data_IF_446089751609
#
_entry.id   IF_446089751609
#
_cell.length_a   1.000
_cell.length_b   1.000
_cell.length_c   1.000
_cell.angle_alpha   90.00
_cell.angle_beta   90.00
_cell.angle_gamma   90.00
#
_symmetry.space_group_name_H-M   'P 1'
#
loop_
_entity.id
_entity.type
_entity.pdbx_description
1 polymer ?
#
# COMPACT_ATOMS: atom_id res chain seq x y z
N UNK A 1 22.83 -28.34 24.95
CA UNK A 1 22.83 -28.02 23.60
C UNK A 1 21.87 -28.17 23.59
N UNK A 2 20.69 -27.21 22.91
CA UNK A 2 19.22 -27.35 22.72
C UNK A 2 20.09 -27.76 21.11
N UNK A 3 19.05 -28.68 20.30
CA UNK A 3 19.19 -28.96 19.17
C UNK A 3 17.80 -27.79 18.39
N UNK A 4 18.27 -26.91 17.61
CA UNK A 4 17.07 -26.35 16.62
C UNK A 4 16.76 -27.26 16.00
N UNK A 5 15.55 -27.75 15.87
CA UNK A 5 15.04 -28.54 14.39
C UNK A 5 14.79 -27.28 13.68
N UNK A 6 15.35 -27.26 12.54
CA UNK A 6 14.39 -26.74 11.42
C UNK A 6 13.47 -26.62 11.36
N UNK A 7 12.75 -25.78 10.74
CA UNK A 7 11.29 -26.21 10.48
C UNK A 7 11.09 -27.24 9.09
N UNK A 8 10.43 -28.27 9.51
CA UNK A 8 10.41 -29.16 8.36
C UNK A 8 9.20 -28.52 7.23
N UNK A 9 9.88 -28.40 6.20
CA UNK A 9 9.16 -27.33 5.19
C UNK A 9 8.07 -28.44 4.65
N UNK A 10 6.97 -28.81 4.85
CA UNK A 10 5.61 -30.06 4.72
C UNK A 10 5.86 -29.20 3.24
N UNK A 11 6.06 -30.48 2.49
CA UNK A 11 5.64 -30.36 1.03
C UNK A 11 3.90 -30.21 0.81
N UNK A 12 3.66 -29.63 -0.44
CA UNK A 12 2.16 -29.50 -0.43
C UNK A 12 1.48 -30.55 -1.13
N UNK A 13 0.74 -31.20 -0.86
CA UNK A 13 0.41 -32.46 -1.53
C UNK A 13 0.03 -32.40 -2.61
N UNK A 14 0.72 -33.48 -3.67
CA UNK A 14 0.37 -33.19 -5.14
C UNK A 14 -0.93 -33.26 -5.49
N UNK A 15 -1.82 -33.61 -4.92
CA UNK A 15 -2.96 -32.91 -5.46
C UNK A 15 -3.63 -31.70 -5.50
N UNK A 16 -3.52 -31.01 -4.12
CA UNK A 16 -3.52 -29.58 -4.15
C UNK A 16 -2.48 -28.48 -4.98
N UNK A 17 -1.18 -29.01 -5.29
CA UNK A 17 -0.37 -28.33 -6.17
C UNK A 17 -0.94 -28.16 -7.47
N UNK A 18 -1.20 -29.80 -7.95
CA UNK A 18 -1.75 -29.61 -9.08
C UNK A 18 -3.22 -29.02 -9.32
N UNK A 19 -4.44 -28.68 -8.44
CA UNK A 19 -5.13 -27.68 -8.22
C UNK A 19 -4.60 -26.46 -8.35
N UNK A 20 -3.45 -25.96 -7.61
CA UNK A 20 -2.88 -24.53 -7.13
C UNK A 20 -2.60 -24.17 -8.85
N UNK A 21 -1.71 -25.16 -9.59
CA UNK A 21 -1.11 -24.61 -10.86
C UNK A 21 -2.14 -24.60 -12.17
N UNK A 22 -3.32 -25.07 -11.92
CA UNK A 22 -4.21 -25.07 -12.99
C UNK A 22 -5.33 -24.51 -12.85
N UNK A 23 -5.92 -24.17 -11.32
CA UNK A 23 -6.89 -23.11 -11.02
C UNK A 23 -6.93 -21.69 -11.75
N UNK A 24 -8.36 -21.10 -12.23
CA UNK A 24 -8.14 -19.38 -12.48
C UNK A 24 -7.91 -19.04 -11.52
N UNK A 25 -7.56 -18.15 -11.79
CA UNK A 25 -6.92 -16.61 -11.06
C UNK A 25 -8.89 -16.00 -9.79
N UNK A 26 -9.54 -16.32 -10.32
CA UNK A 26 -10.99 -16.28 -9.42
C UNK A 26 -11.39 -17.55 -8.45
N UNK A 27 -11.33 -18.78 -8.96
CA UNK A 27 -10.74 -19.68 -8.40
C UNK A 27 -9.96 -19.99 -7.43
N UNK A 28 -8.95 -19.42 -7.34
CA UNK A 28 -7.82 -19.54 -6.32
C UNK A 28 -8.18 -17.89 -5.37
N UNK A 29 -8.67 -17.05 -5.65
CA UNK A 29 -8.90 -15.96 -4.65
C UNK A 29 -10.46 -16.58 -3.79
N UNK A 30 -11.29 -17.09 -4.76
CA UNK A 30 -12.49 -17.77 -3.45
C UNK A 30 -12.20 -18.91 -2.86
N UNK A 31 -11.14 -19.94 -2.95
CA UNK A 31 -11.11 -20.90 -2.41
C UNK A 31 -9.97 -20.68 -0.94
N UNK A 32 -9.35 -19.29 -1.47
CA UNK A 32 -8.28 -18.50 -0.30
C UNK A 32 -8.93 -18.23 0.64
N UNK A 33 -10.14 -17.39 0.10
CA UNK A 33 -10.99 -16.78 1.27
C UNK A 33 -12.24 -17.75 1.72
N UNK A 34 -12.76 -18.20 1.56
CA UNK A 34 -13.42 -19.76 2.02
C UNK A 34 -12.67 -20.13 2.96
N UNK A 35 -11.46 -20.61 2.57
CA UNK A 35 -10.46 -20.94 3.72
C UNK A 35 -9.89 -20.12 4.58
N UNK A 36 -9.56 -18.81 4.44
CA UNK A 36 -9.28 -18.12 5.77
C UNK A 36 -10.51 -17.90 6.44
N UNK A 37 -11.78 -17.81 6.08
CA UNK A 37 -12.73 -17.45 6.75
C UNK A 37 -13.40 -18.31 7.73
N UNK A 38 -12.94 -19.83 6.92
CA UNK A 38 -13.42 -20.86 8.00
C UNK A 38 -12.22 -21.26 8.97
N UNK A 39 -10.97 -21.02 8.55
CA UNK A 39 -9.91 -21.49 9.25
C UNK A 39 -9.60 -20.37 10.80
N UNK A 40 -8.80 -21.20 11.33
CA UNK A 40 -8.65 -20.52 12.74
C UNK A 40 -7.80 -19.09 12.59
N UNK A 41 -7.94 -17.99 12.79
CA UNK A 41 -7.03 -16.41 12.73
C UNK A 41 -5.84 -16.79 12.85
N UNK A 42 -5.15 -17.93 13.48
CA UNK A 42 -3.64 -17.93 13.00
C UNK A 42 -3.27 -18.52 11.94
N UNK A 43 -3.87 -19.19 11.03
CA UNK A 43 -4.69 -19.17 9.25
C UNK A 43 -4.29 -17.74 8.38
N UNK A 44 -4.68 -17.11 9.01
CA UNK A 44 -4.64 -15.91 8.43
C UNK A 44 -3.08 -15.04 8.76
N UNK A 45 -3.09 -15.15 9.71
CA UNK A 45 -1.74 -14.55 9.77
C UNK A 45 -0.61 -15.18 9.21
N UNK A 46 -0.59 -16.73 9.81
CA UNK A 46 0.61 -17.19 8.63
C UNK A 46 0.17 -16.72 7.07
N UNK A 47 -0.99 -16.95 6.39
CA UNK A 47 -1.04 -16.34 4.85
C UNK A 47 -0.30 -14.87 4.82
N UNK A 48 -0.70 -14.18 5.89
CA UNK A 48 0.22 -12.79 5.55
C UNK A 48 1.49 -12.91 5.83
N UNK A 49 1.96 -13.65 6.71
CA UNK A 49 3.24 -13.62 7.14
C UNK A 49 4.07 -14.21 5.54
N UNK A 50 3.62 -15.30 5.24
CA UNK A 50 3.80 -15.82 3.30
C UNK A 50 4.04 -14.86 2.60
N UNK A 51 2.67 -13.92 2.66
CA UNK A 51 2.68 -12.97 1.84
C UNK A 51 3.54 -11.60 1.56
N UNK A 52 3.80 -11.41 3.10
CA UNK A 52 5.00 -10.50 3.37
C UNK A 52 5.74 -11.10 2.68
N UNK A 53 6.75 -12.54 2.84
CA UNK A 53 8.11 -13.08 3.00
C UNK A 53 8.01 -12.88 0.68
N UNK A 54 6.98 -13.55 0.52
CA UNK A 54 6.95 -13.18 -1.19
C UNK A 54 7.50 -11.84 -1.69
N UNK A 55 6.42 -10.88 -1.09
CA UNK A 55 6.45 -9.39 -1.53
C UNK A 55 8.11 -8.91 -1.34
N UNK A 56 8.74 -9.31 -0.15
CA UNK A 56 10.34 -8.51 0.30
C UNK A 56 11.13 -9.12 -1.05
N UNK A 57 11.08 -10.73 -1.15
CA UNK A 57 12.00 -11.46 -2.42
C UNK A 57 11.38 -10.72 -3.67
N UNK A 58 10.40 -10.46 -3.97
CA UNK A 58 9.97 -9.60 -5.13
C UNK A 58 10.59 -8.20 -5.56
N UNK A 59 11.04 -7.40 -4.38
CA UNK A 59 10.97 -5.93 -4.40
C UNK A 59 10.10 -5.42 -4.65
N UNK A 60 9.00 -5.32 -3.89
CA UNK A 60 7.59 -4.78 -4.59
C UNK A 60 7.82 -3.89 -4.14
N UNK A 61 8.53 -3.50 -2.84
CA UNK A 61 8.61 -1.75 -2.20
C UNK A 61 9.79 -1.24 -2.78
N UNK A 62 9.95 -1.33 -4.12
CA UNK A 62 10.41 -0.30 -4.42
C UNK A 62 9.67 1.05 -5.18
N UNK A 63 10.53 2.04 -5.01
CA UNK A 63 9.62 3.34 -5.32
C UNK A 63 9.84 3.80 -6.37
N UNK A 64 8.75 4.17 -6.82
CA UNK A 64 8.57 4.47 -8.59
C UNK A 64 9.08 5.77 -8.63
N UNK A 65 9.86 6.09 -9.84
CA UNK A 65 9.89 7.88 -10.46
C UNK A 65 8.58 8.10 -10.38
N UNK A 66 8.40 9.29 -9.20
CA UNK A 66 7.07 10.36 -10.09
C UNK A 66 6.71 10.92 -11.27
N UNK A 67 7.72 10.98 -12.16
CA UNK A 67 8.07 11.20 -13.48
C UNK A 67 7.35 10.81 -14.56
N UNK A 68 7.09 9.23 -14.19
CA UNK A 68 6.62 8.26 -15.12
C UNK A 68 5.09 8.04 -14.77
N UNK A 69 4.52 8.70 -13.43
CA UNK A 69 3.28 8.06 -13.55
C UNK A 69 2.42 8.85 -13.78
N UNK A 70 2.15 9.78 -14.39
CA UNK A 70 1.27 10.60 -15.03
C UNK A 70 1.32 11.53 -16.71
N UNK A 71 1.16 11.42 -17.57
CA UNK A 71 1.58 12.25 -18.88
C UNK A 71 0.61 13.33 -19.22
N UNK A 72 1.36 14.71 -19.14
CA UNK A 72 0.46 15.39 -20.21
C UNK A 72 0.31 15.26 -21.24
N UNK A 73 -1.13 15.30 -21.73
CA UNK A 73 -2.21 15.14 -23.12
C UNK A 73 -1.53 16.41 -23.69
N UNK A 74 -2.11 17.41 -23.12
CA UNK A 74 -2.43 18.94 -23.99
C UNK A 74 -2.09 19.81 -22.98
N UNK A 75 -1.83 20.88 -23.45
CA UNK A 75 -1.59 22.12 -22.22
C UNK A 75 -2.47 22.37 -21.16
N UNK A 76 -3.69 21.28 -20.72
CA UNK A 76 -4.44 21.41 -19.89
C UNK A 76 -4.54 20.50 -19.48
N UNK A 77 -5.19 19.05 -20.33
CA UNK A 77 -5.21 17.87 -19.96
C UNK A 77 -4.18 16.84 -19.45
N UNK A 78 -3.92 15.81 -18.37
CA UNK A 78 -2.84 15.08 -17.90
C UNK A 78 -4.15 13.67 -17.54
N UNK A 79 -3.50 12.33 -17.79
CA UNK A 79 -3.99 11.01 -17.49
C UNK A 79 -2.50 10.48 -16.86
N UNK A 80 -3.27 9.24 -16.45
CA UNK A 80 -2.95 8.44 -15.49
C UNK A 80 -2.01 7.56 -16.65
N UNK A 81 -0.75 6.99 -15.97
CA UNK A 81 -0.12 6.01 -17.14
C UNK A 81 -0.53 4.73 -16.69
N UNK A 82 -0.40 3.57 -17.11
CA UNK A 82 -0.57 2.31 -17.03
C UNK A 82 0.76 2.05 -15.83
N UNK A 83 1.88 2.82 -15.84
CA UNK A 83 2.45 2.29 -14.75
C UNK A 83 2.17 2.51 -12.84
N UNK A 84 1.39 3.45 -13.49
CA UNK A 84 0.23 4.08 -12.11
C UNK A 84 -0.71 2.95 -11.61
N UNK A 85 -1.47 2.40 -12.65
CA UNK A 85 -2.20 1.18 -12.34
C UNK A 85 -1.39 0.12 -11.52
N UNK A 86 0.15 0.00 -12.26
CA UNK A 86 0.68 -1.21 -11.62
C UNK A 86 1.29 -0.63 -10.42
N UNK A 87 1.67 0.65 -9.91
CA UNK A 87 2.12 1.09 -8.76
C UNK A 87 0.96 1.02 -7.90
N UNK A 88 -0.50 1.28 -8.14
CA UNK A 88 -1.03 1.34 -6.83
C UNK A 88 -1.51 0.16 -6.72
N UNK A 89 -1.34 -1.36 -7.73
CA UNK A 89 -2.21 -2.46 -7.13
C UNK A 89 -0.91 -3.18 -6.12
N UNK A 90 0.42 -2.47 -6.86
CA UNK A 90 1.71 -3.32 -5.50
C UNK A 90 1.43 -2.10 -4.39
N UNK A 91 0.97 -0.98 -4.19
CA UNK A 91 0.77 -0.43 -3.17
C UNK A 91 -0.32 -1.27 -2.20
N UNK A 92 -1.40 -1.37 -2.73
CA UNK A 92 -2.62 -2.06 -1.93
C UNK A 92 -2.03 -3.65 -1.18
N UNK A 93 -1.34 -4.24 -2.18
CA UNK A 93 -0.25 -5.56 -1.83
C UNK A 93 0.18 -5.23 -0.84
N UNK A 94 0.67 -4.24 -0.80
CA UNK A 94 2.23 -4.13 0.62
C UNK A 94 0.91 -3.45 1.90
N UNK A 95 0.39 -2.71 1.57
CA UNK A 95 -0.61 -2.58 2.89
C UNK A 95 -1.38 -3.98 3.26
N UNK A 96 -1.69 -4.50 2.48
CA UNK A 96 -2.81 -5.44 2.48
C UNK A 96 -2.33 -6.48 3.04
N UNK A 97 -0.58 -6.94 2.83
CA UNK A 97 -0.29 -7.74 3.72
C UNK A 97 0.64 -7.70 5.12
N UNK A 98 0.26 -6.23 5.30
CA UNK A 98 0.59 -5.25 6.67
C UNK A 98 2.07 -5.04 6.72
N UNK A 99 2.54 -4.15 5.62
CA UNK A 99 3.52 -3.86 5.00
C UNK A 99 3.03 -2.38 5.06
N UNK A 100 2.68 -1.89 5.89
CA UNK A 100 2.02 0.04 5.52
C UNK A 100 2.72 0.83 5.60
N UNK A 101 4.38 0.58 6.15
CA UNK A 101 5.03 1.77 6.19
C UNK A 101 5.68 1.55 4.38
N UNK A 102 6.12 0.28 4.02
CA UNK A 102 6.85 0.60 2.56
C UNK A 102 5.46 0.44 1.52
N UNK A 103 4.33 0.42 1.71
CA UNK A 103 3.28 0.63 1.20
C UNK A 103 2.76 2.54 1.07
N UNK A 104 3.66 3.43 1.94
CA UNK A 104 3.02 4.61 2.01
C UNK A 104 4.50 5.37 1.45
N UNK A 105 5.81 4.57 1.03
CA UNK A 105 6.56 5.54 0.81
C UNK A 105 6.05 4.96 -0.73
N UNK A 106 5.33 3.93 -1.09
CA UNK A 106 5.26 4.09 -2.73
C UNK A 106 4.16 4.73 -3.13
N UNK A 107 3.46 5.37 -1.59
CA UNK A 107 2.14 6.12 -2.64
C UNK A 107 2.88 7.53 -2.28
N UNK A 108 4.04 7.73 -1.79
CA UNK A 108 4.18 9.24 -1.44
C UNK A 108 4.87 9.85 -2.33
N UNK A 109 5.00 8.40 -3.51
CA UNK A 109 6.10 8.98 -4.82
C UNK A 109 4.70 9.42 -5.86
N UNK A 110 3.67 8.67 -5.80
CA UNK A 110 2.20 9.37 -6.14
C UNK A 110 1.42 10.59 -6.01
N UNK A 111 1.87 10.99 -4.73
CA UNK A 111 1.23 12.18 -4.15
C UNK A 111 2.19 13.32 -4.69
N UNK A 112 3.66 12.91 -4.86
CA UNK A 112 4.56 13.70 -5.20
C UNK A 112 4.18 13.82 -6.99
N UNK A 113 4.23 13.01 -7.87
CA UNK A 113 3.54 13.25 -9.33
C UNK A 113 2.32 13.89 -9.31
N UNK A 114 1.30 13.37 -8.23
CA UNK A 114 -0.31 14.44 -8.69
C UNK A 114 0.05 15.99 -8.18
N UNK A 115 1.14 16.39 -7.17
CA UNK A 115 1.32 17.99 -7.03
C UNK A 115 1.94 18.56 -8.72
N UNK A 116 1.87 17.99 -9.44
CA UNK A 116 2.71 18.32 -10.84
C UNK A 116 1.64 18.29 -11.60
N UNK A 117 0.27 17.68 -11.32
CA UNK A 117 -0.66 17.78 -12.81
C UNK A 117 -1.93 18.30 -12.09
N UNK A 118 -2.61 18.77 -13.50
CA UNK A 118 -3.73 19.19 -12.96
C UNK A 118 -5.09 18.41 -13.57
N UNK A 119 -6.11 18.36 -13.07
CA UNK A 119 -7.18 17.95 -13.67
C UNK A 119 -8.48 18.94 -13.63
N UNK A 120 -9.85 18.16 -14.42
CA UNK A 120 -10.97 18.93 -13.76
C UNK A 120 -11.84 18.30 -12.51
N UNK A 121 -12.56 19.33 -12.67
CA UNK A 121 -13.57 18.67 -12.19
C UNK A 121 -14.52 17.53 -12.61
N UNK A 122 -14.93 16.38 -11.60
CA UNK A 122 -16.16 15.25 -11.69
C UNK A 122 -15.03 14.36 -13.36
N UNK A 123 -13.82 14.99 -13.48
CA UNK A 123 -12.84 13.94 -14.50
C UNK A 123 -12.89 12.64 -13.84
N UNK A 124 -12.21 11.40 -14.84
CA UNK A 124 -11.37 10.58 -14.65
C UNK A 124 -10.31 10.28 -13.49
N UNK A 125 -9.40 11.47 -13.85
CA UNK A 125 -8.58 11.33 -12.71
C UNK A 125 -8.84 12.40 -11.79
N UNK A 126 -9.70 13.01 -11.55
CA UNK A 126 -10.36 13.60 -9.72
C UNK A 126 -10.77 12.68 -9.18
N UNK A 127 -11.66 11.60 -9.73
CA UNK A 127 -12.24 10.20 -9.10
C UNK A 127 -10.98 8.70 -9.27
N UNK A 128 -10.04 9.26 -10.13
CA UNK A 128 -8.73 8.47 -9.35
C UNK A 128 -7.68 8.89 -8.08
N UNK A 129 -7.73 9.91 -8.19
CA UNK A 129 -6.74 10.96 -7.08
C UNK A 129 -7.68 10.46 -5.57
N UNK A 130 -9.00 10.53 -5.83
CA UNK A 130 -9.93 10.21 -4.75
C UNK A 130 -10.00 8.41 -4.18
N UNK A 131 -9.20 7.61 -5.20
CA UNK A 131 -9.45 6.25 -4.73
C UNK A 131 -8.03 5.92 -4.17
N UNK A 132 -6.95 6.83 -4.53
CA UNK A 132 -5.52 7.04 -4.29
C UNK A 132 -5.86 7.82 -2.62
N UNK A 133 -6.54 8.86 -2.30
CA UNK A 133 -6.77 9.10 -1.19
C UNK A 133 -6.96 8.20 -0.17
N UNK A 134 -8.40 7.22 -0.14
CA UNK A 134 -8.38 6.22 0.15
C UNK A 134 -7.53 5.09 0.30
N UNK A 135 -6.68 4.85 -0.26
CA UNK A 135 -5.44 3.55 -0.59
C UNK A 135 -4.50 4.21 0.60
N UNK A 136 -4.01 5.40 0.68
CA UNK A 136 -3.31 6.26 1.47
C UNK A 136 -3.79 6.09 3.08
N UNK A 137 -4.60 6.52 3.45
CA UNK A 137 -5.58 6.20 4.71
C UNK A 137 -5.43 4.62 4.86
N UNK A 138 -5.45 3.70 4.05
CA UNK A 138 -5.61 2.27 4.26
C UNK A 138 -4.16 2.15 4.41
N UNK A 139 -3.30 2.40 4.00
CA UNK A 139 -1.71 2.14 4.23
C UNK A 139 -1.71 3.08 5.41
N UNK A 140 -2.09 4.15 6.26
CA UNK A 140 -1.64 4.69 7.58
C UNK A 140 -2.67 3.49 8.86
N UNK A 141 -3.26 2.79 8.34
CA UNK A 141 -4.08 2.06 9.40
C UNK A 141 -2.57 0.87 9.57
N UNK A 142 -2.72 0.78 8.42
CA UNK A 142 -2.09 -0.92 7.96
C UNK A 142 -0.41 -0.28 8.40
N UNK A 143 0.27 0.67 8.74
CA UNK A 143 1.57 1.01 9.06
C UNK A 143 1.29 1.04 10.69
N UNK A 144 0.03 1.76 11.07
CA UNK A 144 -0.44 1.36 13.04
C UNK A 144 -0.19 0.39 13.32
N UNK A 145 -1.32 -0.90 12.63
CA UNK A 145 -0.73 -1.96 12.86
C UNK A 145 0.67 -2.79 12.69
N UNK A 146 1.43 -2.34 11.62
CA UNK A 146 2.94 -2.90 11.57
C UNK A 146 3.50 -2.23 12.69
N UNK A 147 3.62 -1.50 13.06
CA UNK A 147 3.87 -0.54 14.55
C UNK A 147 3.73 -1.36 16.05
N UNK A 148 2.46 -1.23 15.63
CA UNK A 148 1.55 -2.12 17.24
C UNK A 148 2.17 -3.04 17.18
N UNK A 149 2.50 -4.16 16.38
CA UNK A 149 3.29 -5.42 16.21
C UNK A 149 4.82 -5.32 16.33
N UNK A 150 5.45 -4.37 16.82
CA UNK A 150 6.83 -4.26 16.64
C UNK A 150 7.76 -4.41 15.50
N UNK A 151 6.85 -4.26 14.22
CA UNK A 151 7.89 -4.79 13.43
C UNK A 151 8.20 -4.07 12.39
N UNK A 152 8.62 -2.83 13.11
CA UNK A 152 8.98 -1.30 12.45
C UNK A 152 10.09 -0.66 13.56
N UNK A 153 10.76 0.12 12.83
CA UNK A 153 11.61 0.70 13.90
C UNK A 153 11.16 2.30 13.71
N UNK A 154 11.51 3.17 14.89
CA UNK A 154 10.67 4.64 15.12
C UNK A 154 11.49 5.29 14.20
N UNK A 155 12.74 5.67 13.44
CA UNK A 155 13.33 6.32 12.78
C UNK A 155 12.72 6.15 11.32
N UNK A 156 12.22 4.56 11.11
CA UNK A 156 11.63 4.63 9.40
C UNK A 156 10.28 5.23 9.56
N UNK A 157 9.42 4.85 10.72
CA UNK A 157 8.45 5.53 11.18
C UNK A 157 8.42 7.14 10.98
N UNK A 158 9.14 7.66 11.61
CA UNK A 158 9.38 9.05 11.37
C UNK A 158 9.59 9.72 10.28
N UNK A 159 10.58 8.91 9.68
CA UNK A 159 11.22 9.80 8.20
C UNK A 159 9.66 10.10 7.20
N UNK A 160 9.14 8.11 7.09
CA UNK A 160 7.70 7.59 6.46
C UNK A 160 6.79 8.72 6.84
N UNK A 161 6.57 9.47 7.98
CA UNK A 161 5.30 10.00 8.00
C UNK A 161 5.68 11.39 7.71
N UNK A 162 7.17 12.32 8.18
CA UNK A 162 7.27 13.52 7.82
C UNK A 162 7.44 13.58 6.03
N UNK A 163 8.24 12.54 4.92
CA UNK A 163 7.96 12.33 3.88
C UNK A 163 6.73 12.48 2.90
N UNK A 164 5.35 11.75 3.64
CA UNK A 164 4.39 11.67 3.59
C UNK A 164 3.85 12.99 3.79
N UNK A 165 4.04 13.57 4.43
CA UNK A 165 3.18 14.97 5.25
C UNK A 165 3.33 15.94 4.22
N UNK A 166 4.86 16.24 3.98
CA UNK A 166 5.74 17.11 3.34
C UNK A 166 5.13 16.88 2.10
N UNK A 167 5.16 15.90 1.19
CA UNK A 167 4.08 15.76 0.04
C UNK A 167 2.91 15.91 -0.14
N UNK A 168 2.18 16.07 0.58
CA UNK A 168 0.83 16.09 1.04
C UNK A 168 0.71 18.27 0.81
N UNK A 169 1.50 18.34 1.59
CA UNK A 169 1.28 19.62 2.01
C UNK A 169 2.16 20.55 0.60
N UNK A 170 2.73 19.87 -0.09
CA UNK A 170 3.21 20.15 -1.54
C UNK A 170 2.56 20.37 -2.68
N UNK A 171 1.83 18.96 -2.28
CA UNK A 171 0.95 18.46 -3.27
C UNK A 171 -0.70 20.11 -3.11
N UNK A 172 -1.15 20.12 -1.69
CA UNK A 172 -1.85 21.43 -1.52
C UNK A 172 -1.74 22.30 -2.20
N UNK A 173 -0.51 23.07 -1.84
CA UNK A 173 0.20 24.46 -1.70
C UNK A 173 0.08 24.34 -3.54
N UNK A 174 0.75 23.21 -4.11
CA UNK A 174 0.25 23.74 -5.96
C UNK A 174 -1.07 23.99 -6.28
N UNK A 175 -1.90 22.81 -5.64
CA UNK A 175 -3.49 22.64 -6.17
C UNK A 175 -3.85 23.61 -5.93
N UNK A 176 -3.89 24.47 -4.92
CA UNK A 176 -3.98 25.94 -4.63
C UNK A 176 -3.53 27.08 -5.71
N UNK A 177 -2.20 26.31 -6.34
CA UNK A 177 -1.64 27.96 -7.06
C UNK A 177 -2.68 28.01 -8.02
N UNK A 178 -3.60 26.44 -8.83
CA UNK A 178 -3.88 26.83 -9.77
C UNK A 178 -5.54 26.83 -9.44
N UNK A 179 -6.16 27.40 -8.29
CA UNK A 179 -7.24 26.92 -7.56
C UNK A 179 -7.67 25.61 -7.88
N UNK A 180 -7.17 24.76 -8.42
CA UNK A 180 -7.78 23.39 -7.75
C UNK A 180 -8.77 22.91 -6.39
N UNK A 181 -9.60 21.71 -6.71
CA UNK A 181 -9.72 21.30 -5.62
C UNK A 181 -8.55 20.13 -4.95
N UNK A 182 -8.71 19.99 -3.47
CA UNK A 182 -7.43 19.29 -3.50
C UNK A 182 -7.74 17.76 -3.17
N UNK A 183 -8.18 16.58 -3.44
CA UNK A 183 -8.07 15.19 -3.55
C UNK A 183 -7.87 14.66 -2.22
N UNK A 184 -6.78 15.14 -1.75
CA UNK A 184 -6.19 13.71 -0.59
C UNK A 184 -6.67 14.46 0.42
N UNK A 185 -7.71 15.11 1.39
CA UNK A 185 -7.90 15.41 2.40
C UNK A 185 -7.79 14.69 3.43
N UNK A 186 -8.68 13.28 3.23
CA UNK A 186 -8.71 11.82 4.21
C UNK A 186 -7.60 11.24 4.29
N UNK A 187 -6.75 11.54 3.59
CA UNK A 187 -4.87 11.39 3.61
C UNK A 187 -4.51 12.31 4.56
N UNK A 188 -4.43 13.68 4.66
CA UNK A 188 -4.38 14.92 5.60
C UNK A 188 -4.71 14.27 7.07
N UNK A 189 -5.84 14.09 7.00
CA UNK A 189 -6.22 13.68 8.34
C UNK A 189 -6.01 12.60 8.98
N UNK A 190 -5.68 11.33 8.34
CA UNK A 190 -5.09 10.24 8.53
C UNK A 190 -3.26 10.41 8.98
N UNK A 191 -3.15 11.00 8.49
CA UNK A 191 -1.04 11.44 8.47
C UNK A 191 -1.28 12.09 9.64
N UNK A 192 -1.94 13.52 10.29
CA UNK A 192 -2.12 13.73 11.37
C UNK A 192 -2.18 13.09 12.28
N UNK A 193 -3.31 12.77 12.48
CA UNK A 193 -3.63 11.73 13.60
C UNK A 193 -2.63 10.25 13.83
N UNK A 194 -2.06 9.98 13.30
CA UNK A 194 -1.13 9.10 12.98
C UNK A 194 0.54 9.27 13.61
N UNK A 195 1.03 8.63 15.17
CA UNK A 195 2.01 9.21 15.74
C UNK A 195 3.14 8.47 15.43
N UNK A 196 4.21 8.33 14.71
CA UNK A 196 5.38 7.94 14.42
C UNK A 196 6.17 7.83 16.12
N UNK A 197 6.92 6.63 16.43
CA UNK A 197 7.68 6.05 17.73
C UNK A 197 6.38 5.77 19.13
N UNK A 198 5.35 6.06 18.74
CA UNK A 198 3.90 5.91 20.06
C UNK A 198 3.82 4.35 19.62
N UNK A 199 3.90 3.42 20.35
CA UNK A 199 3.37 1.65 20.46
C UNK A 199 1.89 2.99 21.38
N UNK A 200 1.00 2.22 20.04
CA UNK A 200 -0.47 1.81 21.00
C UNK A 200 -0.31 1.28 22.52
N UNK A 201 -0.61 2.38 23.42
CA UNK A 201 -1.40 1.58 24.61
C UNK A 201 -1.69 0.48 24.61
N UNK A 202 -1.75 -0.58 24.80
CA UNK A 202 -2.61 -1.85 24.35
C UNK A 202 -3.94 -1.13 24.92
N UNK A 203 -4.92 -1.60 23.94
CA UNK A 203 -6.35 -1.57 24.93
C UNK A 203 -6.71 -3.33 24.83
#
# INVERSE_FOLDING_TARGET
MQDARSPVLGHVNLMVDTFISNATLTDLQDSIRRTLATSPPSAAAAFTAAARDRLVRSKTNAVPDPNTLFVQKSSSEWEATPELEAVLRRARALYGSGMGLASLRVLTAVVVAAGRTRWEPDSDLETLLAYIDADISQAVVSAGQEMDAGRTGADEEAETHKAMASALKACGDSVGAWEGDFPFERAVDSIEQWKPGQASLGR
#
